data_IF_672696629817
#
_entry.id   IF_672696629817
#
_cell.length_a   1.000
_cell.length_b   1.000
_cell.length_c   1.000
_cell.angle_alpha   90.00
_cell.angle_beta   90.00
_cell.angle_gamma   90.00
#
_symmetry.space_group_name_H-M   'P 1'
#
loop_
_entity.id
_entity.type
_entity.pdbx_description
1 polymer ?
#
# COMPACT_ATOMS: atom_id res chain seq x y z
N UNK A 1 25.14 4.42 7.26
CA UNK A 1 24.88 3.38 6.53
C UNK A 1 23.69 2.95 6.27
N UNK A 2 23.63 3.61 4.92
CA UNK A 2 22.01 3.18 4.86
C UNK A 2 21.81 1.72 4.43
N UNK A 3 20.49 1.26 5.14
CA UNK A 3 20.69 -0.18 4.88
C UNK A 3 19.87 -0.38 3.45
N UNK A 4 20.43 -0.90 2.36
CA UNK A 4 19.61 -1.06 0.81
C UNK A 4 18.35 -1.43 1.15
N UNK A 5 18.08 -2.54 1.33
CA UNK A 5 17.19 -3.42 1.32
C UNK A 5 15.99 -2.34 1.91
N UNK A 6 15.92 -1.82 2.82
CA UNK A 6 15.19 -0.46 3.52
C UNK A 6 14.78 0.46 2.35
N UNK A 7 15.75 1.44 2.13
CA UNK A 7 15.47 2.22 1.25
C UNK A 7 14.84 1.97 -0.15
N UNK A 8 15.31 0.77 -0.62
CA UNK A 8 14.36 0.19 -1.78
C UNK A 8 12.89 0.26 -1.47
N UNK A 9 12.73 -0.76 -0.23
CA UNK A 9 11.26 -0.96 0.37
C UNK A 9 10.34 0.17 0.45
N UNK A 10 11.10 1.42 0.89
CA UNK A 10 10.51 2.79 1.28
C UNK A 10 10.34 3.34 -0.17
N UNK A 11 10.85 3.54 -0.99
CA UNK A 11 10.66 3.78 -2.05
C UNK A 11 9.21 3.25 -3.28
N UNK A 12 9.54 2.23 -2.98
CA UNK A 12 8.35 1.42 -3.76
C UNK A 12 7.02 1.64 -3.05
N UNK A 13 6.81 1.89 -2.18
CA UNK A 13 5.78 2.15 -1.21
C UNK A 13 5.87 3.70 -1.28
N UNK A 14 6.35 4.06 -1.15
CA UNK A 14 6.49 5.87 -1.77
C UNK A 14 5.32 5.68 -2.81
N UNK A 15 5.81 4.84 -3.95
CA UNK A 15 5.37 5.00 -5.21
C UNK A 15 3.90 4.68 -5.61
N UNK A 16 3.79 3.62 -5.19
CA UNK A 16 2.59 2.67 -4.79
C UNK A 16 1.84 3.38 -3.58
N UNK A 17 1.67 4.02 -2.46
CA UNK A 17 1.28 4.97 -1.86
C UNK A 17 0.83 6.36 -2.11
N UNK A 18 1.40 7.24 -3.59
CA UNK A 18 1.83 8.22 -3.84
C UNK A 18 0.22 7.65 -5.13
N UNK A 19 0.56 6.91 -6.00
CA UNK A 19 -0.63 6.18 -6.83
C UNK A 19 -1.99 6.03 -6.19
N UNK A 20 -1.87 5.26 -4.79
CA UNK A 20 -3.50 4.93 -4.32
C UNK A 20 -4.31 6.39 -3.85
N UNK A 21 -3.59 7.12 -2.94
CA UNK A 21 -3.62 8.06 -2.55
C UNK A 21 -4.19 9.52 -3.42
N UNK A 22 -3.20 9.45 -4.96
CA UNK A 22 -4.33 10.24 -6.09
C UNK A 22 -5.50 9.64 -6.38
N UNK A 23 -5.99 8.37 -6.66
CA UNK A 23 -7.41 7.44 -6.56
C UNK A 23 -8.06 7.74 -5.52
N UNK A 24 -7.83 7.63 -4.30
CA UNK A 24 -8.71 8.00 -3.64
C UNK A 24 -8.92 9.58 -2.97
N UNK A 25 -8.02 10.36 -3.00
CA UNK A 25 -8.28 11.84 -2.77
C UNK A 25 -9.42 12.40 -4.34
N UNK A 26 -9.12 12.00 -5.42
CA UNK A 26 -10.43 12.30 -6.46
C UNK A 26 -11.29 10.99 -6.78
N UNK A 27 -11.56 10.30 -5.98
CA UNK A 27 -12.42 9.46 -6.05
C UNK A 27 -13.73 9.82 -5.87
N UNK A 28 -14.02 10.76 -5.22
CA UNK A 28 -15.52 11.48 -5.04
C UNK A 28 -15.67 12.39 -6.02
N UNK A 29 -14.53 12.88 -6.71
CA UNK A 29 -14.72 14.21 -7.61
C UNK A 29 -15.23 13.44 -8.65
N UNK A 30 -14.57 12.28 -9.43
CA UNK A 30 -14.89 11.15 -10.22
C UNK A 30 -16.05 10.95 -10.41
N UNK A 31 -16.86 10.31 -8.93
CA UNK A 31 -17.89 10.32 -8.96
C UNK A 31 -18.77 11.03 -9.30
N UNK A 32 -19.08 11.95 -8.88
CA UNK A 32 -20.09 13.61 -8.52
C UNK A 32 -19.62 14.07 -10.00
N UNK A 33 -18.26 14.20 -10.79
CA UNK A 33 -18.41 15.14 -11.81
C UNK A 33 -18.55 14.63 -13.10
N UNK A 34 -17.87 12.85 -13.24
CA UNK A 34 -17.80 12.62 -14.17
C UNK A 34 -18.64 11.30 -14.54
N UNK A 35 -19.26 10.86 -13.68
CA UNK A 35 -20.40 9.25 -13.17
C UNK A 35 -21.63 9.99 -13.17
N UNK A 36 -21.90 11.12 -12.49
CA UNK A 36 -22.97 11.45 -12.29
C UNK A 36 -24.24 11.04 -10.45
N UNK A 37 -22.91 10.33 -10.34
CA UNK A 37 -23.47 9.60 -9.03
C UNK A 37 -23.37 10.10 -7.70
N UNK A 38 -23.89 11.53 -7.57
CA UNK A 38 -24.02 12.07 -6.26
C UNK A 38 -24.13 12.09 -5.20
N UNK A 39 -25.50 10.81 -5.40
CA UNK A 39 -25.88 10.39 -4.07
C UNK A 39 -25.59 8.51 -4.02
N UNK A 40 -24.83 8.29 -4.87
CA UNK A 40 -24.73 6.74 -4.53
C UNK A 40 -23.00 6.46 -4.35
N UNK A 41 -22.54 7.64 -4.32
CA UNK A 41 -21.00 7.94 -3.87
C UNK A 41 -20.54 6.99 -2.21
N UNK A 42 -22.15 7.45 -1.51
CA UNK A 42 -21.20 6.71 -0.46
C UNK A 42 -22.02 4.97 -0.18
N UNK A 43 -22.66 4.66 -0.84
CA UNK A 43 -23.09 3.55 -1.05
C UNK A 43 -22.33 2.11 -1.73
N UNK A 44 -21.81 2.88 -2.83
CA UNK A 44 -20.17 2.51 -3.45
C UNK A 44 -19.04 2.60 -2.69
N UNK A 45 -18.80 3.95 -2.18
CA UNK A 45 -17.62 3.47 -0.36
C UNK A 45 -17.97 1.92 0.22
N UNK A 46 -19.43 2.05 0.67
CA UNK A 46 -19.37 1.33 1.25
C UNK A 46 -19.22 -0.27 1.14
N UNK A 47 -19.86 -0.64 -0.18
CA UNK A 47 -19.39 -1.92 -1.18
C UNK A 47 -17.69 -1.94 -1.03
N UNK A 48 -16.95 -1.12 -1.66
CA UNK A 48 -15.50 -1.29 -1.45
C UNK A 48 -15.41 -1.20 -0.10
N UNK A 49 -15.46 -1.02 1.18
CA UNK A 49 -15.08 -1.19 2.07
C UNK A 49 -15.40 -2.13 2.90
N UNK A 50 -16.79 -2.97 2.49
CA UNK A 50 -17.29 -4.26 3.09
C UNK A 50 -16.67 -5.17 2.22
N UNK A 51 -16.39 -5.08 0.92
CA UNK A 51 -15.58 -6.05 -0.03
C UNK A 51 -14.03 -6.37 0.63
N UNK A 52 -13.37 -5.34 1.00
CA UNK A 52 -12.08 -5.25 1.59
C UNK A 52 -11.82 -5.62 2.47
N UNK A 53 -12.97 -5.71 3.77
CA UNK A 53 -12.96 -6.33 4.90
C UNK A 53 -13.13 -7.62 4.59
N UNK A 54 -14.42 -8.18 3.97
CA UNK A 54 -14.12 -9.95 3.59
C UNK A 54 -12.79 -10.18 2.84
N UNK A 55 -12.08 -9.19 1.91
CA UNK A 55 -11.19 -9.78 1.11
C UNK A 55 -10.10 -10.20 2.32
N UNK A 56 -9.72 -9.64 3.42
CA UNK A 56 -9.16 -9.85 4.48
C UNK A 56 -8.50 -10.89 4.93
N UNK A 57 -9.32 -11.82 5.37
CA UNK A 57 -8.80 -13.33 5.76
C UNK A 57 -8.33 -14.05 4.11
N UNK A 58 -9.11 -13.50 3.25
CA UNK A 58 -8.18 -14.19 1.68
C UNK A 58 -7.43 -14.09 1.14
N UNK A 59 -6.40 -13.06 1.42
CA UNK A 59 -4.96 -12.34 1.74
C UNK A 59 -4.28 -12.49 2.30
N UNK A 60 -4.89 -12.87 3.68
CA UNK A 60 -3.81 -13.33 4.61
C UNK A 60 -3.62 -14.99 3.95
N UNK A 61 -4.52 -15.75 3.60
CA UNK A 61 -4.23 -16.80 3.37
C UNK A 61 -3.43 -16.88 2.32
N UNK A 62 -3.71 -16.32 1.32
CA UNK A 62 -2.84 -15.81 0.09
C UNK A 62 -1.31 -15.29 0.39
N UNK A 63 -0.94 -14.89 1.35
CA UNK A 63 0.16 -14.16 1.82
C UNK A 63 0.81 -15.10 2.86
N UNK A 64 0.67 -16.13 3.71
CA UNK A 64 1.20 -17.25 3.98
C UNK A 64 1.09 -18.54 3.08
N UNK A 65 0.55 -18.43 2.07
CA UNK A 65 0.95 -19.86 1.43
C UNK A 65 1.50 -19.68 0.16
N UNK A 66 1.60 -18.68 -0.71
CA UNK A 66 2.44 -18.50 -1.90
C UNK A 66 3.38 -16.95 -1.58
N UNK A 67 3.84 -16.81 -0.19
CA UNK A 67 4.78 -15.81 -0.13
C UNK A 67 4.65 -14.06 -0.39
N UNK A 68 5.04 -13.43 0.28
CA UNK A 68 4.76 -11.97 0.03
C UNK A 68 4.88 -11.33 -1.39
N UNK A 69 6.15 -11.79 -1.75
CA UNK A 69 6.71 -11.00 -3.21
C UNK A 69 5.35 -11.36 -4.30
N UNK A 70 5.04 -12.55 -4.06
CA UNK A 70 3.98 -12.85 -5.35
C UNK A 70 2.41 -12.27 -5.11
N UNK A 71 2.46 -11.64 -3.54
CA UNK A 71 0.87 -11.18 -3.31
C UNK A 71 0.98 -10.01 -3.67
N UNK A 72 2.42 -9.34 -3.66
CA UNK A 72 2.31 -7.96 -4.21
C UNK A 72 1.85 -7.74 -5.69
N UNK A 73 2.41 -8.88 -6.58
CA UNK A 73 2.49 -8.96 -7.89
C UNK A 73 1.28 -8.81 -8.07
N UNK A 74 0.37 -9.62 -7.64
CA UNK A 74 -1.06 -10.55 -8.07
C UNK A 74 -2.02 -9.22 -7.35
N UNK A 75 -1.78 -9.11 -6.18
CA UNK A 75 -2.40 -7.88 -6.20
C UNK A 75 -2.59 -6.49 -6.84
N UNK A 76 -1.41 -5.97 -6.95
CA UNK A 76 -1.42 -5.13 -7.97
C UNK A 76 -2.03 -5.20 -9.65
N UNK A 77 -1.12 -6.22 -10.04
CA UNK A 77 -1.64 -6.68 -11.28
C UNK A 77 -3.86 -6.70 -11.20
N UNK A 78 -3.88 -7.02 -9.96
CA UNK A 78 -5.42 -6.95 -10.27
C UNK A 78 -6.29 -5.76 -9.82
N UNK A 79 -5.39 -4.85 -9.29
CA UNK A 79 -6.23 -3.03 -9.51
C UNK A 79 -6.24 -2.46 -10.64
N UNK A 80 -4.99 -2.93 -11.98
CA UNK A 80 -4.59 -2.45 -12.97
C UNK A 80 -6.19 -2.53 -13.85
N UNK A 81 -6.48 -3.51 -14.12
CA UNK A 81 -7.77 -3.79 -14.74
C UNK A 81 -9.08 -3.04 -13.99
N UNK A 82 -9.20 -2.90 -13.29
CA UNK A 82 -10.18 -2.18 -12.51
C UNK A 82 -9.88 -0.68 -12.74
N UNK A 83 -8.91 0.15 -12.73
CA UNK A 83 -8.52 1.21 -12.53
C UNK A 83 -9.14 1.55 -14.45
N UNK A 84 -8.61 0.65 -14.89
CA UNK A 84 -8.85 0.89 -16.95
C UNK A 84 -10.42 0.87 -16.87
N UNK A 85 -11.29 -0.43 -16.46
CA UNK A 85 -12.54 -0.31 -16.25
C UNK A 85 -13.32 0.54 -15.85
N UNK A 86 -12.85 1.30 -15.03
CA UNK A 86 -13.62 2.73 -14.08
C UNK A 86 -13.70 3.43 -15.05
N UNK A 87 -12.58 3.83 -15.95
CA UNK A 87 -12.56 5.10 -17.37
C UNK A 87 -13.55 4.72 -18.39
N UNK A 88 -13.62 3.33 -18.66
CA UNK A 88 -14.45 2.84 -19.91
C UNK A 88 -15.70 2.81 -19.31
N UNK A 89 -16.26 2.47 -18.52
CA UNK A 89 -17.44 2.23 -17.97
C UNK A 89 -18.67 3.52 -18.49
N UNK A 90 -19.21 3.46 -19.13
CA UNK A 90 -20.40 4.19 -19.36
C UNK A 90 -21.54 4.23 -18.20
N UNK A 91 -21.98 5.41 -17.19
CA UNK A 91 -22.83 5.86 -16.44
C UNK A 91 -23.79 4.22 -16.37
N UNK A 92 -23.13 3.38 -15.93
CA UNK A 92 -24.51 2.22 -15.38
C UNK A 92 -24.15 1.83 -13.77
N UNK A 93 -25.10 1.97 -12.67
CA UNK A 93 -25.01 1.90 -11.65
C UNK A 93 -24.42 0.26 -11.21
N UNK A 94 -25.30 -0.37 -12.08
CA UNK A 94 -25.09 -2.01 -11.16
C UNK A 94 -23.87 -2.30 -11.83
N UNK A 95 -23.37 -2.00 -12.97
CA UNK A 95 -21.82 -2.44 -13.87
C UNK A 95 -20.83 -1.57 -12.41
N UNK A 96 -20.88 -0.43 -12.20
CA UNK A 96 -20.58 0.55 -10.75
C UNK A 96 -20.17 -0.18 -9.95
N UNK A 97 -21.61 -1.23 -8.94
CA UNK A 97 -21.45 -2.08 -7.93
C UNK A 97 -20.70 -2.99 -8.15
N UNK A 98 -20.65 -3.51 -8.91
CA UNK A 98 -20.07 -5.16 -9.63
C UNK A 98 -18.84 -4.75 -9.30
N UNK A 99 -18.04 -3.31 -10.13
CA UNK A 99 -16.69 -3.17 -10.27
C UNK A 99 -15.89 -2.94 -8.90
N UNK A 100 -16.90 -1.83 -7.83
CA UNK A 100 -16.39 -1.39 -7.22
C UNK A 100 -16.12 -2.80 -6.09
N UNK A 101 -17.47 -3.92 -5.73
CA UNK A 101 -16.72 -4.86 -4.96
C UNK A 101 -15.43 -5.61 -5.53
N UNK A 102 -15.20 -5.90 -6.95
CA UNK A 102 -14.14 -6.28 -7.24
C UNK A 102 -13.05 -5.26 -6.83
N UNK A 103 -13.05 -4.44 -6.82
CA UNK A 103 -11.57 -3.00 -5.97
C UNK A 103 -11.91 -3.71 -4.99
N UNK A 104 -12.74 -3.70 -3.75
CA UNK A 104 -12.56 -3.31 -2.25
C UNK A 104 -11.58 -4.97 -2.57
N UNK A 105 -11.44 -6.16 -3.23
CA UNK A 105 -10.57 -7.05 -3.04
C UNK A 105 -9.49 -6.70 -3.16
N UNK A 106 -9.17 -6.05 -4.66
CA UNK A 106 -7.49 -5.55 -4.78
C UNK A 106 -6.96 -4.19 -3.62
N UNK A 107 -7.74 -3.73 -3.26
CA UNK A 107 -7.89 -2.09 -2.20
C UNK A 107 -7.42 -3.20 -0.74
N UNK A 108 -7.77 -4.40 -0.27
CA UNK A 108 -7.19 -5.03 1.06
C UNK A 108 -5.67 -5.70 0.65
N UNK A 109 -5.55 -5.85 -0.52
CA UNK A 109 -4.06 -6.39 -0.48
C UNK A 109 -3.20 -5.22 -0.67
N UNK A 110 -3.37 -4.08 -1.44
CA UNK A 110 -2.72 -2.81 -1.93
C UNK A 110 -2.48 -2.24 -0.08
N UNK A 111 -3.31 -2.00 0.92
CA UNK A 111 -3.09 -1.74 2.17
C UNK A 111 -2.75 -2.68 3.34
N UNK A 112 -2.85 -4.26 3.05
CA UNK A 112 -1.81 -5.12 4.06
C UNK A 112 -1.11 -5.54 3.45
N UNK A 113 -0.29 -5.63 2.41
CA UNK A 113 0.88 -6.23 1.64
C UNK A 113 1.92 -5.68 2.19
N UNK A 114 2.24 -3.72 2.34
CA UNK A 114 3.40 -3.47 2.77
C UNK A 114 3.67 -2.95 4.39
N UNK A 115 1.99 -3.05 4.87
CA UNK A 115 2.66 -3.23 6.95
C UNK A 115 3.02 -4.32 7.11
N UNK A 116 2.75 -5.36 6.33
CA UNK A 116 3.56 -6.84 6.29
C UNK A 116 4.83 -6.96 6.11
N UNK A 117 5.52 -6.07 4.76
CA UNK A 117 6.60 -5.92 4.76
C UNK A 117 7.75 -5.38 5.11
N UNK A 118 7.08 -4.75 5.98
CA UNK A 118 7.88 -3.58 6.66
C UNK A 118 8.52 -4.57 8.51
N UNK A 119 8.21 -5.35 8.70
CA UNK A 119 8.82 -6.34 9.84
C UNK A 119 9.94 -7.19 9.06
N UNK A 120 9.45 -7.17 7.86
CA UNK A 120 10.79 -8.24 7.41
C UNK A 120 11.77 -7.61 7.01
N UNK A 121 11.86 -6.51 6.85
CA UNK A 121 13.29 -5.32 6.44
C UNK A 121 13.97 -5.18 7.44
N UNK A 122 12.98 -5.07 8.88
CA UNK A 122 13.52 -4.69 10.29
C UNK A 122 14.26 -6.22 10.89
N UNK A 123 13.76 -7.35 11.02
CA UNK A 123 14.52 -8.20 10.97
C UNK A 123 15.39 -8.76 10.61
N UNK A 124 15.71 -8.08 9.02
CA UNK A 124 16.86 -8.63 8.09
C UNK A 124 18.30 -7.62 8.98
N UNK A 125 17.26 -6.22 9.08
CA UNK A 125 18.38 -5.14 9.79
C UNK A 125 19.44 -5.70 10.91
N UNK A 126 18.12 -6.32 11.60
CA UNK A 126 18.09 -6.56 13.09
C UNK A 126 19.50 -8.03 13.00
N UNK A 127 19.11 -9.12 12.33
CA UNK A 127 20.19 -9.96 11.80
C UNK A 127 21.69 -9.98 11.66
N UNK A 128 21.56 -8.44 10.97
CA UNK A 128 22.71 -7.78 10.40
C UNK A 128 23.66 -6.68 11.32
N UNK A 129 23.12 -6.41 12.31
CA UNK A 129 23.14 -5.57 13.38
C UNK A 129 22.61 -5.65 14.97
N UNK A 130 22.75 -7.07 15.13
CA UNK A 130 22.69 -7.59 16.79
C UNK A 130 22.42 -6.79 17.78
N UNK A 131 23.77 -5.48 17.83
CA UNK A 131 23.95 -4.47 18.86
C UNK A 131 23.39 -3.20 18.74
N UNK A 132 22.17 -3.47 17.86
CA UNK A 132 21.77 -1.87 17.22
C UNK A 132 20.08 -2.18 17.76
N UNK A 133 20.01 -1.83 19.30
CA UNK A 133 18.60 -1.97 19.67
C UNK A 133 17.72 -0.29 18.98
N UNK A 134 16.39 -0.37 19.22
CA UNK A 134 16.15 0.51 19.15
C UNK A 134 15.57 1.19 17.90
N UNK A 135 15.88 1.13 16.99
CA UNK A 135 16.00 1.33 15.70
C UNK A 135 14.49 1.70 14.99
N UNK A 136 13.95 0.19 15.71
CA UNK A 136 12.47 0.07 14.94
C UNK A 136 11.31 1.58 15.00
N UNK A 137 11.72 2.04 16.28
CA UNK A 137 10.52 2.97 15.74
C UNK A 137 10.87 4.39 14.94
N UNK A 138 12.57 4.71 14.52
CA UNK A 138 12.87 4.97 13.50
C UNK A 138 12.79 4.98 12.17
N UNK A 139 12.62 3.17 12.21
CA UNK A 139 11.81 3.12 10.62
C UNK A 139 10.62 3.19 10.54
N UNK A 140 9.59 3.02 11.42
CA UNK A 140 8.11 3.30 11.43
C UNK A 140 7.91 4.26 11.03
N UNK A 141 8.57 5.45 12.09
CA UNK A 141 8.20 6.81 11.79
C UNK A 141 8.66 7.89 10.45
N UNK A 142 9.70 6.90 10.15
CA UNK A 142 10.28 7.28 8.46
C UNK A 142 9.39 6.49 7.28
N UNK A 143 8.76 5.59 7.68
CA UNK A 143 7.98 4.77 6.88
C UNK A 143 6.13 5.75 6.94
N UNK A 144 5.85 6.29 8.29
CA UNK A 144 4.94 6.56 8.06
C UNK A 144 5.03 8.20 7.57
N UNK A 145 5.92 8.81 7.42
CA UNK A 145 6.40 10.27 7.17
C UNK A 145 6.82 10.23 5.61
N UNK A 146 6.77 9.25 4.96
CA UNK A 146 7.04 9.09 3.95
C UNK A 146 5.50 9.26 2.71
N UNK A 147 5.24 8.57 3.83
CA UNK A 147 3.35 8.13 3.30
C UNK A 147 2.69 9.12 3.51
N UNK A 148 2.64 10.06 4.36
CA UNK A 148 2.10 11.31 4.81
C UNK A 148 2.53 12.42 3.86
N UNK A 149 3.85 12.33 3.43
CA UNK A 149 4.64 13.07 2.33
C UNK A 149 3.66 12.36 0.82
N UNK A 150 3.77 11.41 0.30
CA UNK A 150 3.15 10.97 -0.55
C UNK A 150 1.36 11.11 -0.47
N UNK A 151 0.91 11.25 0.81
CA UNK A 151 -0.48 12.14 0.22
C UNK A 151 -0.51 13.49 0.55
N UNK A 152 0.43 14.00 0.77
CA UNK A 152 0.59 15.50 0.47
C UNK A 152 0.86 16.09 -0.61
N UNK A 153 2.01 15.22 -1.22
CA UNK A 153 1.98 15.17 -2.60
C UNK A 153 1.07 15.69 -4.07
N UNK A 154 0.39 13.90 -3.49
CA UNK A 154 -0.57 13.99 -4.66
C UNK A 154 -1.93 14.32 -3.75
N UNK A 155 -1.87 15.24 -2.83
CA UNK A 155 -3.14 16.43 -2.85
C UNK A 155 -2.78 17.45 -3.69
N UNK A 156 -1.30 18.40 -3.54
CA UNK A 156 -1.05 18.98 -4.26
C UNK A 156 -0.99 19.07 -5.86
N UNK A 157 -0.48 17.81 -6.33
CA UNK A 157 -0.53 17.70 -7.58
C UNK A 157 -2.17 17.72 -8.04
N UNK A 158 -2.63 16.85 -7.47
CA UNK A 158 -4.10 16.94 -7.78
C UNK A 158 -5.15 18.01 -7.75
N UNK A 159 -4.96 19.12 -6.57
CA UNK A 159 -5.39 20.34 -6.58
C UNK A 159 -4.38 21.23 -7.74
N UNK A 160 -3.74 21.19 -8.17
CA UNK A 160 -3.17 22.20 -9.06
C UNK A 160 -3.15 21.68 -10.43
N UNK A 161 -3.32 20.73 -10.31
CA UNK A 161 -3.89 19.93 -11.84
C UNK A 161 -5.59 20.02 -12.23
N UNK A 162 -6.53 20.13 -11.05
CA UNK A 162 -7.79 20.34 -11.47
C UNK A 162 -8.01 22.22 -11.88
N UNK A 163 -6.88 22.66 -10.96
CA UNK A 163 -7.29 24.60 -10.70
C UNK A 163 -6.73 24.74 -12.34
N UNK A 164 -5.76 24.41 -13.30
CA UNK A 164 -5.40 23.97 -14.79
C UNK A 164 -6.42 23.40 -15.43
N UNK A 165 -7.41 22.72 -14.95
CA UNK A 165 -8.42 22.38 -15.93
C UNK A 165 -9.30 23.24 -16.12
N UNK A 166 -9.61 23.81 -15.15
CA UNK A 166 -10.31 25.07 -14.59
C UNK A 166 -11.32 24.59 -14.29
N UNK A 167 -11.35 23.70 -13.22
CA UNK A 167 -12.30 22.96 -11.97
C UNK A 167 -13.22 24.09 -11.45
N UNK A 168 -14.33 24.25 -11.73
CA UNK A 168 -15.80 25.14 -10.73
C UNK A 168 -15.94 24.41 -9.90
N UNK A 169 -15.41 24.69 -8.54
CA UNK A 169 -16.42 24.11 -7.43
C UNK A 169 -17.59 24.56 -7.69
N UNK A 170 -18.69 24.17 -7.30
CA UNK A 170 -19.72 23.71 -7.11
C UNK A 170 -20.77 24.13 -8.31
N UNK A 171 -20.13 24.05 -9.37
CA UNK A 171 -20.73 24.23 -11.01
C UNK A 171 -21.82 23.13 -10.85
N UNK A 172 -22.79 23.27 -11.73
CA UNK A 172 -23.90 22.59 -12.33
C UNK A 172 -23.04 21.66 -13.74
N UNK A 173 -22.48 21.91 -14.03
CA UNK A 173 -21.54 21.33 -15.45
C UNK A 173 -19.96 21.57 -15.15
N UNK A 174 -19.35 20.59 -15.11
CA UNK A 174 -17.45 20.72 -15.45
C UNK A 174 -17.44 20.84 -17.15
N UNK A 175 -16.28 21.44 -17.32
CA UNK A 175 -15.43 21.44 -18.12
C UNK A 175 -15.16 19.89 -18.97
N UNK A 176 -15.07 19.78 -20.03
CA UNK A 176 -14.45 18.54 -20.94
C UNK A 176 -12.98 18.22 -20.44
N UNK A 177 -12.09 19.19 -19.77
CA UNK A 177 -10.57 19.40 -19.68
C UNK A 177 -10.78 18.72 -18.18
N UNK A 178 -11.55 18.98 -17.39
CA UNK A 178 -11.85 18.67 -16.17
C UNK A 178 -12.34 17.05 -15.97
N UNK A 179 -12.92 16.57 -16.86
CA UNK A 179 -13.51 15.41 -17.10
C UNK A 179 -11.96 14.59 -17.56
N UNK A 180 -11.47 14.82 -18.25
CA UNK A 180 -10.00 13.87 -18.61
C UNK A 180 -9.08 14.15 -17.47
N UNK A 181 -8.94 15.25 -17.09
CA UNK A 181 -7.58 15.58 -15.88
C UNK A 181 -8.33 14.15 -14.79
N UNK A 182 -9.45 14.54 -14.11
CA UNK A 182 -10.34 13.44 -13.29
C UNK A 182 -9.40 12.14 -13.95
N UNK A 183 -10.23 11.41 -15.40
CA UNK A 183 -9.50 10.21 -15.68
C UNK A 183 -8.17 10.05 -15.51
N UNK A 184 -7.17 11.11 -16.35
CA UNK A 184 -5.79 10.54 -15.90
C UNK A 184 -5.21 10.24 -14.33
N UNK A 185 -5.71 11.44 -13.66
CA UNK A 185 -5.50 11.32 -11.95
C UNK A 185 -6.02 9.84 -11.23
N UNK A 186 -7.07 9.63 -12.07
CA UNK A 186 -7.52 8.31 -11.27
C UNK A 186 -7.46 7.34 -11.65
N UNK A 187 -6.66 7.03 -13.00
CA UNK A 187 -6.56 5.60 -13.83
C UNK A 187 -5.05 5.79 -14.11
N UNK A 188 -4.88 6.62 -14.81
CA UNK A 188 -3.30 6.24 -15.51
C UNK A 188 -2.40 6.80 -14.78
N UNK A 189 -2.06 8.24 -14.09
CA UNK A 189 -1.00 8.21 -13.22
C UNK A 189 -1.01 7.68 -11.96
N UNK A 190 -2.04 6.63 -11.18
CA UNK A 190 -1.56 5.41 -10.33
C UNK A 190 -1.40 4.31 -10.80
N UNK A 191 -2.01 3.97 -12.24
CA UNK A 191 -0.91 3.16 -12.96
C UNK A 191 0.12 2.96 -13.08
N UNK A 192 0.91 4.42 -13.90
CA UNK A 192 2.03 4.23 -13.61
C UNK A 192 2.97 4.30 -12.56
N UNK A 193 2.44 5.15 -11.40
CA UNK A 193 3.01 4.75 -10.36
C UNK A 193 3.32 3.86 -9.58
N UNK A 194 2.06 2.58 -9.50
CA UNK A 194 1.96 1.11 -9.26
C UNK A 194 3.02 0.54 -10.29
N UNK A 195 2.94 0.50 -11.26
CA UNK A 195 4.28 0.14 -12.14
C UNK A 195 5.87 0.50 -11.63
N UNK A 196 5.62 1.18 -11.41
CA UNK A 196 7.29 2.32 -11.25
C UNK A 196 7.21 1.13 -10.29
N UNK A 197 6.41 1.22 -8.94
CA UNK A 197 6.69 0.20 -7.96
C UNK A 197 6.81 -0.93 -7.87
N UNK A 198 6.40 -1.89 -8.66
CA UNK A 198 6.51 -3.09 -8.88
C UNK A 198 7.89 -3.28 -9.53
N UNK A 199 8.29 -2.35 -10.80
CA UNK A 199 9.78 -2.38 -11.42
C UNK A 199 11.02 -2.34 -10.17
N UNK A 200 10.46 -1.48 -9.45
CA UNK A 200 11.72 -1.70 -8.17
C UNK A 200 11.94 -2.51 -7.00
N UNK A 201 9.95 -3.17 -7.02
CA UNK A 201 9.92 -4.44 -6.30
C UNK A 201 10.62 -5.93 -6.55
N UNK A 202 10.76 -5.99 -8.35
CA UNK A 202 11.24 -6.47 -8.56
C UNK A 202 13.12 -6.74 -8.43
N UNK A 203 13.68 -5.63 -8.10
CA UNK A 203 15.10 -5.57 -7.40
C UNK A 203 15.20 -5.87 -6.22
N UNK A 204 14.13 -6.11 -5.44
CA UNK A 204 13.87 -6.03 -3.94
C UNK A 204 14.76 -7.45 -3.52
N UNK A 205 15.56 -7.49 -2.42
CA UNK A 205 16.35 -8.88 -1.98
C UNK A 205 15.74 -10.13 -1.54
N UNK A 206 14.75 -8.92 -0.61
CA UNK A 206 14.27 -10.23 0.86
C UNK A 206 13.11 -11.09 0.18
N UNK A 207 13.30 -11.90 -0.27
CA UNK A 207 12.19 -13.52 -0.74
C UNK A 207 11.84 -14.46 0.66
N UNK A 208 10.87 -14.80 0.54
CA UNK A 208 10.20 -15.89 1.49
C UNK A 208 11.17 -16.70 1.97
N UNK A 209 12.00 -17.29 1.40
CA UNK A 209 13.49 -18.21 1.76
C UNK A 209 14.20 -17.13 2.57
N UNK A 210 15.01 -16.15 2.33
CA UNK A 210 15.97 -14.82 3.09
C UNK A 210 15.02 -14.76 4.41
N UNK A 211 13.66 -14.36 4.73
CA UNK A 211 12.57 -14.22 5.76
C UNK A 211 12.59 -15.32 6.72
N UNK A 212 12.50 -17.10 5.91
CA UNK A 212 12.83 -17.93 6.99
C UNK A 212 14.10 -17.85 7.30
N UNK A 213 15.35 -17.28 6.93
CA UNK A 213 16.53 -17.54 7.48
C UNK A 213 16.82 -16.41 8.41
N UNK A 214 15.87 -15.31 8.58
CA UNK A 214 16.01 -14.23 9.25
C UNK A 214 15.32 -15.46 10.87
N UNK A 215 14.21 -15.55 10.72
CA UNK A 215 12.93 -15.71 11.31
C UNK A 215 13.94 -16.90 12.02
N UNK A 216 14.51 -17.82 11.90
CA UNK A 216 15.35 -18.97 12.24
C UNK A 216 16.62 -18.45 13.03
N UNK A 217 17.32 -17.59 12.42
CA UNK A 217 18.94 -16.42 13.08
C UNK A 217 18.04 -15.77 14.76
N UNK A 218 16.98 -14.88 14.59
CA UNK A 218 16.39 -13.97 15.22
C UNK A 218 15.82 -15.00 16.23
N UNK A 219 15.34 -15.80 15.99
CA UNK A 219 15.07 -17.63 17.07
C UNK A 219 16.46 -17.88 18.07
N UNK A 220 17.28 -18.33 17.11
CA UNK A 220 18.36 -18.63 18.03
C UNK A 220 19.42 -17.19 18.78
N UNK A 221 19.09 -16.82 18.12
CA UNK A 221 19.74 -15.24 19.03
C UNK A 221 18.49 -15.07 20.57
N UNK A 222 17.36 -15.51 20.65
CA UNK A 222 16.74 -14.96 21.25
C UNK A 222 16.80 -16.31 22.40
N UNK A 223 16.93 -17.63 22.34
CA UNK A 223 17.45 -18.92 22.97
C UNK A 223 19.02 -18.58 23.47
N UNK A 224 19.63 -18.33 22.86
CA UNK A 224 21.00 -17.95 23.37
C UNK A 224 21.01 -16.99 24.51
N UNK A 225 19.99 -15.54 24.60
CA UNK A 225 19.68 -14.75 25.45
C UNK A 225 19.44 -15.43 26.64
N UNK A 226 18.38 -15.81 26.26
CA UNK A 226 17.30 -16.97 27.81
C UNK A 226 18.31 -17.75 28.36
N UNK A 227 19.38 -18.45 27.56
CA UNK A 227 20.25 -19.44 28.01
C UNK A 227 21.11 -18.88 29.50
N UNK A 228 21.07 -17.26 28.71
CA UNK A 228 22.94 -16.69 29.16
C UNK A 228 22.06 -15.72 30.52
N UNK A 229 20.53 -15.48 30.56
CA UNK A 229 19.98 -15.51 31.61
C UNK A 229 19.77 -16.53 32.72
N UNK A 230 18.99 -17.50 32.32
CA UNK A 230 19.45 -18.44 33.26
C UNK A 230 20.57 -18.69 34.25
N UNK A 231 21.83 -19.02 33.23
CA UNK A 231 22.68 -19.33 34.10
C UNK A 231 23.10 -18.27 34.70
N UNK A 232 23.25 -16.71 34.63
CA UNK A 232 23.89 -15.39 35.36
C UNK A 232 22.69 -15.53 36.61
N UNK A 233 21.45 -15.76 36.74
CA UNK A 233 20.28 -16.16 37.45
C UNK A 233 20.67 -17.19 38.51
N UNK A 234 21.37 -18.20 38.05
CA UNK A 234 21.71 -19.43 38.68
C UNK A 234 22.92 -19.63 39.45
N UNK A 235 23.85 -18.68 38.67
CA UNK A 235 25.02 -18.18 39.38
C UNK A 235 25.09 -16.89 40.70
N UNK A 236 23.91 -16.26 40.38
CA UNK A 236 23.59 -15.35 41.63
C UNK A 236 22.93 -16.36 42.80
N UNK A 237 22.71 -17.19 42.48
CA UNK A 237 21.44 -17.97 43.65
C UNK A 237 22.69 -18.96 44.67
N UNK A 238 23.78 -19.38 43.94
CA UNK A 238 24.71 -19.73 44.23
C UNK A 238 25.81 -19.01 45.42
N UNK A 239 25.70 -17.74 45.39
CA UNK A 239 26.56 -16.80 45.91
C UNK A 239 26.02 -16.12 47.03
#
# INVERSE_FOLDING_TARGET
MGHGPYAKLVVVFLFTSLGFMLLEGNFALFCSSTLGFRNDFQNILLVIMLSATLAIPFWQWFLTRFGKKTAVYVGSCSVVPFLIMVVCIKSNLYVTYVVSFVAGIGVASAFLLPWSMLPDVLDDFKVQNPESTGHEALFYSFYVFFTKFASGVSLGVSTLSLDFAGYISRGCSQPKEVDLTLKLLVSAAPIAFMLIGLAILYSYPIDEKRRQYNNKMLQEMRDSEADSESETTEISNMI
#
